data_IF_695490033875
#
_entry.id   IF_695490033875
#
_cell.length_a   1.000
_cell.length_b   1.000
_cell.length_c   1.000
_cell.angle_alpha   90.00
_cell.angle_beta   90.00
_cell.angle_gamma   90.00
#
_symmetry.space_group_name_H-M   'P 1'
#
loop_
_entity.id
_entity.type
_entity.pdbx_description
1 polymer ?
#
# COMPACT_ATOMS: atom_id res chain seq x y z
N UNK A 1 -2.68 -6.92 9.17
CA UNK A 1 -3.79 -5.88 9.55
C UNK A 1 -5.02 -6.69 9.74
N UNK A 2 -5.72 -5.81 10.60
CA UNK A 2 -7.28 -6.75 11.47
C UNK A 2 -7.78 -7.14 10.20
N UNK A 3 -8.61 -7.71 9.40
CA UNK A 3 -9.74 -7.48 9.14
C UNK A 3 -10.88 -8.30 9.47
N UNK A 4 -12.22 -7.76 9.71
CA UNK A 4 -13.47 -8.18 9.77
C UNK A 4 -13.99 -9.26 8.42
N UNK A 5 -14.12 -10.60 8.76
CA UNK A 5 -14.35 -11.66 7.47
C UNK A 5 -15.81 -11.88 7.02
N UNK A 6 -16.68 -11.33 8.37
CA UNK A 6 -18.19 -11.62 8.66
C UNK A 6 -18.47 -12.61 9.63
N UNK A 7 -17.49 -13.03 10.21
CA UNK A 7 -17.83 -13.71 11.61
C UNK A 7 -16.92 -14.12 12.35
N UNK A 8 -15.72 -13.55 12.41
CA UNK A 8 -14.82 -13.09 13.24
C UNK A 8 -13.68 -12.45 12.70
N UNK A 9 -13.06 -11.45 13.87
CA UNK A 9 -11.78 -10.70 14.05
C UNK A 9 -10.40 -11.32 13.47
N UNK A 10 -10.13 -11.17 12.45
CA UNK A 10 -8.77 -12.24 11.52
C UNK A 10 -7.65 -11.23 11.70
N UNK A 11 -6.60 -11.71 11.29
CA UNK A 11 -5.13 -11.00 11.15
C UNK A 11 -4.59 -11.45 9.66
N UNK A 12 -4.74 -10.83 9.00
CA UNK A 12 -3.51 -10.95 7.91
C UNK A 12 -2.67 -10.20 7.74
N UNK A 13 -1.56 -11.01 7.43
CA UNK A 13 -0.25 -10.53 6.93
C UNK A 13 0.16 -10.27 5.75
N UNK A 14 0.23 -9.32 4.79
CA UNK A 14 0.65 -8.77 3.64
C UNK A 14 2.17 -9.63 3.10
N UNK A 15 1.75 -10.54 2.72
CA UNK A 15 2.94 -11.73 2.05
C UNK A 15 2.92 -12.31 0.67
N UNK A 16 3.87 -11.88 -0.16
CA UNK A 16 3.66 -13.12 -1.21
C UNK A 16 2.83 -13.88 -1.24
N UNK A 17 1.94 -14.20 -2.05
CA UNK A 17 1.03 -15.40 -2.61
C UNK A 17 0.64 -15.89 -3.49
N UNK A 18 -0.03 -16.52 -4.05
CA UNK A 18 -0.40 -17.42 -5.09
C UNK A 18 -1.70 -16.89 -5.29
N UNK A 19 -2.19 -16.54 -6.76
CA UNK A 19 -3.21 -15.59 -7.08
C UNK A 19 -4.10 -16.31 -6.48
N UNK A 20 -5.39 -16.33 -6.43
CA UNK A 20 -6.60 -16.87 -5.84
C UNK A 20 -7.67 -17.20 -7.03
N UNK A 21 -7.60 -15.90 -7.94
CA UNK A 21 -8.45 -15.88 -9.08
C UNK A 21 -8.24 -15.08 -10.53
N UNK A 22 -8.71 -15.07 -11.25
CA UNK A 22 -8.38 -13.96 -12.29
C UNK A 22 -9.73 -13.64 -12.88
N UNK A 23 -9.83 -13.02 -12.90
CA UNK A 23 -10.68 -11.51 -13.74
C UNK A 23 -10.72 -11.18 -15.22
N UNK A 24 -11.55 -11.46 -15.61
CA UNK A 24 -11.78 -10.81 -17.44
C UNK A 24 -12.79 -10.54 -17.45
N UNK A 25 -12.99 -10.13 -18.65
CA UNK A 25 -13.60 -9.63 -19.35
C UNK A 25 -15.62 -10.36 -19.78
N UNK A 26 -15.30 -12.06 -19.83
CA UNK A 26 -16.31 -12.24 -19.35
C UNK A 26 -16.98 -12.87 -18.17
N UNK A 27 -16.22 -12.74 -16.95
CA UNK A 27 -16.43 -12.65 -15.77
C UNK A 27 -17.02 -11.51 -14.81
N UNK A 28 -16.87 -10.09 -15.35
CA UNK A 28 -16.86 -8.91 -14.75
C UNK A 28 -18.33 -8.75 -15.17
N UNK A 29 -18.97 -7.37 -14.33
CA UNK A 29 -20.00 -7.08 -15.16
C UNK A 29 -20.37 -5.73 -15.49
N UNK A 30 -20.66 -5.70 -17.01
CA UNK A 30 -20.02 -5.07 -17.99
C UNK A 30 -21.42 -3.65 -17.37
N UNK A 31 -20.65 -2.41 -16.89
CA UNK A 31 -21.32 -1.61 -16.65
C UNK A 31 -22.10 -0.75 -18.04
N UNK A 32 -22.64 0.14 -17.52
CA UNK A 32 -23.84 0.78 -18.59
C UNK A 32 -22.67 2.03 -19.42
N UNK A 33 -21.86 2.60 -19.06
CA UNK A 33 -20.44 3.13 -19.57
C UNK A 33 -19.38 2.05 -20.53
N UNK A 34 -19.58 1.34 -20.80
CA UNK A 34 -18.99 0.27 -21.25
C UNK A 34 -17.49 -0.47 -21.33
N UNK A 35 -17.00 0.29 -20.09
CA UNK A 35 -15.78 -0.19 -19.65
C UNK A 35 -15.85 -1.00 -18.80
N UNK A 36 -15.45 -2.45 -18.30
CA UNK A 36 -15.87 -2.89 -17.11
C UNK A 36 -14.46 -2.79 -16.00
N UNK A 37 -13.28 -2.39 -16.35
CA UNK A 37 -11.93 -1.96 -15.84
C UNK A 37 -11.93 -0.63 -15.67
N UNK A 38 -11.73 0.16 -14.97
CA UNK A 38 -11.46 1.35 -14.53
C UNK A 38 -10.61 1.52 -13.67
N UNK A 39 -9.30 2.13 -14.64
CA UNK A 39 -7.82 2.34 -13.86
C UNK A 39 -8.24 3.62 -13.42
N UNK A 40 -7.33 3.92 -12.09
CA UNK A 40 -6.83 5.00 -11.67
C UNK A 40 -5.37 5.49 -10.88
N UNK A 41 -4.85 6.56 -11.46
CA UNK A 41 -3.33 6.42 -11.21
C UNK A 41 -3.21 7.35 -10.13
N UNK A 42 -2.22 7.35 -8.87
CA UNK A 42 -2.18 8.09 -8.10
C UNK A 42 -0.93 9.18 -8.84
N UNK A 43 -1.34 10.38 -8.26
CA UNK A 43 -1.09 11.77 -8.82
C UNK A 43 0.54 11.52 -8.85
N UNK A 44 1.69 12.32 -9.34
CA UNK A 44 3.31 12.18 -8.90
C UNK A 44 3.51 12.91 -7.66
N UNK A 45 2.82 13.64 -7.48
CA UNK A 45 2.54 15.26 -6.28
C UNK A 45 2.31 14.30 -4.86
N UNK A 46 1.71 13.50 -5.16
CA UNK A 46 1.00 12.35 -3.85
C UNK A 46 2.25 11.28 -3.64
N UNK A 47 3.03 11.15 -4.54
CA UNK A 47 4.22 9.82 -4.65
C UNK A 47 5.29 10.84 -3.17
N UNK A 48 5.29 10.36 -2.44
CA UNK A 48 6.57 11.11 -1.32
C UNK A 48 7.84 10.20 -1.66
N UNK A 49 9.02 10.92 -1.78
CA UNK A 49 10.09 10.16 -1.73
C UNK A 49 11.45 10.33 -0.26
N UNK A 50 11.43 11.12 0.34
CA UNK A 50 11.37 11.28 1.60
C UNK A 50 11.00 11.21 2.57
N UNK A 51 10.87 10.62 3.80
CA UNK A 51 10.21 10.40 5.10
C UNK A 51 11.11 10.92 6.35
N UNK A 52 10.47 11.95 6.91
CA UNK A 52 11.07 12.32 8.51
C UNK A 52 10.07 11.27 9.07
N UNK A 53 10.66 9.90 9.74
CA UNK A 53 10.36 8.84 10.29
C UNK A 53 10.66 9.48 12.05
N UNK A 54 9.77 9.58 12.73
CA UNK A 54 9.30 10.48 14.15
C UNK A 54 9.43 9.03 15.49
N UNK A 55 10.65 8.42 16.06
CA UNK A 55 10.57 7.55 17.09
C UNK A 55 10.89 7.84 18.04
N UNK A 56 11.09 6.85 19.22
CA UNK A 56 11.55 7.14 20.55
C UNK A 56 12.53 6.87 20.68
N UNK A 57 13.61 7.82 21.11
CA UNK A 57 15.34 7.47 21.51
C UNK A 57 15.62 6.61 22.64
N UNK A 58 15.71 5.58 23.51
CA UNK A 58 16.13 5.39 24.45
C UNK A 58 17.33 5.97 25.13
N UNK A 59 18.47 6.05 24.24
CA UNK A 59 19.42 6.08 24.32
C UNK A 59 19.44 8.05 24.67
N UNK A 60 18.72 8.92 24.25
CA UNK A 60 18.44 9.91 24.22
C UNK A 60 17.04 10.22 25.62
N UNK A 61 17.12 9.48 26.54
CA UNK A 61 16.08 9.48 27.25
C UNK A 61 14.44 9.40 27.03
N UNK A 62 14.76 8.41 26.66
CA UNK A 62 12.96 8.65 25.66
C UNK A 62 12.40 9.47 25.06
N UNK A 63 13.45 10.74 24.82
CA UNK A 63 12.84 11.92 23.84
C UNK A 63 12.53 11.47 22.14
N UNK A 64 11.03 12.04 21.79
CA UNK A 64 11.41 11.38 20.07
C UNK A 64 12.37 12.36 19.65
N UNK A 65 13.08 11.15 18.96
CA UNK A 65 14.51 11.31 17.43
C UNK A 65 13.12 11.55 16.37
N UNK A 66 14.42 11.99 15.18
CA UNK A 66 13.53 12.16 13.58
C UNK A 66 14.84 11.46 12.82
N UNK A 67 14.53 10.20 12.21
CA UNK A 67 15.15 9.36 11.40
C UNK A 67 15.03 9.78 9.91
N UNK A 68 15.62 10.37 8.98
CA UNK A 68 15.33 10.81 7.38
C UNK A 68 15.50 9.65 6.76
N UNK A 69 14.44 9.24 5.81
CA UNK A 69 14.71 8.26 4.86
C UNK A 69 14.45 8.49 3.14
N UNK A 70 15.31 8.53 2.65
CA UNK A 70 15.22 8.99 1.19
C UNK A 70 15.82 8.10 0.28
N UNK A 71 14.98 8.19 -1.05
CA UNK A 71 15.18 7.51 -2.18
C UNK A 71 16.05 8.45 -3.24
N UNK A 72 17.02 8.48 -3.25
CA UNK A 72 17.87 9.19 -3.65
C UNK A 72 17.71 8.93 -5.81
N UNK A 73 17.11 7.80 -6.21
CA UNK A 73 17.11 7.73 -7.33
C UNK A 73 15.59 8.77 -7.92
N UNK A 74 14.68 8.15 -7.24
CA UNK A 74 12.97 9.07 -7.30
C UNK A 74 13.65 10.69 -7.17
N UNK A 75 14.43 10.98 -6.23
CA UNK A 75 14.71 12.23 -5.91
C UNK A 75 15.54 12.82 -6.79
N UNK A 76 16.58 12.13 -7.62
CA UNK A 76 16.95 13.26 -8.85
C UNK A 76 16.05 12.84 -9.98
N UNK A 77 15.14 12.05 -10.01
CA UNK A 77 14.90 12.07 -11.07
C UNK A 77 12.87 12.83 -11.27
N UNK A 78 12.25 12.83 -10.10
CA UNK A 78 11.46 13.81 -9.66
C UNK A 78 11.13 15.14 -8.71
N UNK A 79 12.17 15.21 -7.83
CA UNK A 79 12.31 16.51 -6.97
C UNK A 79 11.76 15.86 -5.75
N UNK A 80 12.49 16.52 -4.82
CA UNK A 80 12.73 16.07 -3.47
C UNK A 80 11.04 16.37 -2.61
N UNK A 81 10.33 15.07 -2.48
CA UNK A 81 9.14 15.59 -1.82
C UNK A 81 8.72 14.37 -0.24
N UNK A 82 9.07 15.69 0.73
CA UNK A 82 8.62 14.98 2.23
C UNK A 82 7.37 14.90 2.61
N UNK A 83 7.36 13.55 3.62
CA UNK A 83 6.12 13.43 4.19
C UNK A 83 7.07 13.02 5.47
N UNK A 84 6.29 12.93 6.49
CA UNK A 84 6.44 13.02 7.74
C UNK A 84 5.37 11.80 8.30
N UNK A 85 6.20 10.90 9.09
CA UNK A 85 5.51 9.70 9.95
C UNK A 85 5.77 9.79 11.33
N UNK A 86 4.78 9.27 12.15
CA UNK A 86 5.02 9.09 13.38
C UNK A 86 5.29 7.16 13.67
N UNK A 87 6.43 6.56 13.91
CA UNK A 87 6.64 5.19 14.00
C UNK A 87 6.29 5.05 15.77
N UNK A 88 4.88 4.59 16.19
CA UNK A 88 4.14 4.84 17.17
C UNK A 88 4.75 3.42 18.06
N UNK A 89 5.40 3.46 19.11
CA UNK A 89 6.07 2.71 19.90
C UNK A 89 7.06 1.73 19.34
N UNK A 90 7.65 2.57 18.43
CA UNK A 90 9.23 2.60 18.48
C UNK A 90 10.20 3.13 18.65
N UNK A 91 10.81 2.06 19.66
CA UNK A 91 12.19 2.17 20.19
C UNK A 91 13.97 2.18 19.59
N UNK A 92 13.42 1.48 18.54
CA UNK A 92 14.85 1.45 17.44
C UNK A 92 14.99 1.72 16.24
N UNK A 93 15.72 2.65 15.71
CA UNK A 93 16.47 3.39 14.87
C UNK A 93 16.13 2.68 13.59
N UNK A 94 16.93 1.75 13.85
CA UNK A 94 16.44 0.24 12.44
C UNK A 94 15.13 0.20 12.26
N UNK A 95 14.25 0.16 13.05
CA UNK A 95 12.89 -0.39 12.92
C UNK A 95 11.93 0.98 12.44
N UNK A 96 12.57 2.24 12.81
CA UNK A 96 11.67 3.45 12.24
C UNK A 96 12.23 3.56 10.43
N UNK A 97 13.42 3.13 10.48
CA UNK A 97 14.08 3.26 9.11
C UNK A 97 13.68 2.59 8.18
N UNK A 98 12.91 1.32 8.12
CA UNK A 98 12.35 -0.04 7.67
C UNK A 98 11.24 0.51 7.61
N UNK A 99 10.40 1.33 8.21
CA UNK A 99 9.06 1.63 8.49
C UNK A 99 8.92 3.21 7.26
N UNK A 100 9.69 3.97 7.10
CA UNK A 100 9.72 4.88 6.15
C UNK A 100 10.57 4.22 4.62
N UNK A 101 11.05 3.24 4.84
CA UNK A 101 11.56 2.57 3.43
C UNK A 101 10.32 2.04 2.97
N UNK A 102 9.46 2.03 3.65
CA UNK A 102 8.24 0.63 3.17
C UNK A 102 7.00 1.73 2.71
N UNK A 103 7.08 2.98 3.94
CA UNK A 103 5.66 4.31 2.98
C UNK A 103 6.60 4.68 1.81
N UNK A 104 7.96 4.54 1.13
CA UNK A 104 8.54 5.08 -0.56
C UNK A 104 8.43 3.77 -0.90
N UNK A 105 8.27 2.62 -0.70
CA UNK A 105 8.12 1.60 -1.70
C UNK A 105 6.88 1.41 -2.38
N UNK A 106 5.69 1.66 -0.85
CA UNK A 106 4.04 1.77 -0.76
C UNK A 106 3.84 2.46 -2.02
N UNK A 107 4.38 3.76 -1.89
CA UNK A 107 3.76 4.88 -2.82
C UNK A 107 4.48 4.90 -4.21
N UNK A 108 5.53 4.37 -4.31
CA UNK A 108 6.12 4.14 -5.64
C UNK A 108 5.56 2.81 -6.23
N UNK A 109 5.44 1.84 -5.65
CA UNK A 109 4.84 0.46 -6.44
C UNK A 109 3.45 0.52 -6.39
N UNK A 110 2.36 0.65 -5.73
CA UNK A 110 1.21 1.21 -5.78
C UNK A 110 0.35 2.10 -6.36
N UNK A 111 1.09 2.43 -7.95
CA UNK A 111 0.48 3.66 -8.89
C UNK A 111 -0.93 3.42 -8.91
N UNK A 112 -0.91 2.63 -8.75
CA UNK A 112 -2.37 1.73 -10.18
C UNK A 112 -3.58 1.42 -9.09
N UNK A 113 -4.67 2.21 -9.11
CA UNK A 113 -5.93 1.24 -8.99
C UNK A 113 -6.93 0.58 -9.71
N UNK A 114 -7.73 -0.15 -9.64
CA UNK A 114 -8.65 -0.71 -10.30
C UNK A 114 -9.88 -1.16 -9.64
N UNK A 115 -11.03 -0.01 -10.23
CA UNK A 115 -12.29 -0.35 -10.26
C UNK A 115 -13.18 -1.35 -10.73
N UNK A 116 -13.98 -2.54 -10.24
CA UNK A 116 -14.94 -3.47 -11.15
C UNK A 116 -15.79 -3.61 -10.47
N UNK A 117 -16.64 -4.46 -11.29
CA UNK A 117 -18.09 -4.86 -10.57
C UNK A 117 -18.16 -6.65 -10.71
N UNK A 118 -18.60 -7.44 -9.89
CA UNK A 118 -18.36 -8.73 -9.68
C UNK A 118 -19.66 -9.61 -9.65
N UNK A 119 -20.40 -10.21 -10.07
CA UNK A 119 -21.13 -10.97 -9.63
C UNK A 119 -21.36 -11.73 -8.57
N UNK A 120 -22.20 -12.70 -8.52
CA UNK A 120 -22.31 -13.83 -6.48
C UNK A 120 -20.87 -14.38 -6.77
N UNK A 121 -20.09 -14.74 -7.73
CA UNK A 121 -18.73 -15.36 -7.45
C UNK A 121 -17.48 -14.44 -7.06
N UNK A 122 -17.76 -13.17 -6.84
CA UNK A 122 -17.28 -11.98 -5.74
C UNK A 122 -17.08 -12.36 -4.62
N UNK A 123 -18.15 -12.91 -3.71
CA UNK A 123 -18.31 -13.53 -2.33
C UNK A 123 -17.16 -14.00 -1.72
N UNK A 124 -17.06 -14.70 -2.47
CA UNK A 124 -15.78 -15.89 -1.82
C UNK A 124 -14.50 -15.23 -1.83
N UNK A 125 -14.13 -13.94 -1.91
CA UNK A 125 -13.17 -13.26 -2.08
C UNK A 125 -12.60 -12.25 -0.27
N UNK A 126 -12.01 -12.23 0.20
CA UNK A 126 -11.65 -11.87 1.83
C UNK A 126 -10.36 -10.67 1.85
N UNK A 127 -10.29 -9.69 2.17
CA UNK A 127 -9.60 -8.70 1.94
C UNK A 127 -8.14 -9.16 2.00
N UNK A 128 -7.30 -8.73 1.51
CA UNK A 128 -6.14 -9.58 1.10
C UNK A 128 -5.75 -10.47 0.17
N UNK A 129 -6.85 -11.26 -0.54
CA UNK A 129 -6.81 -11.94 -1.81
C UNK A 129 -5.73 -11.28 -2.23
N UNK A 130 -4.66 -12.31 -3.46
CA UNK A 130 -4.41 -11.89 -4.41
C UNK A 130 -5.13 -12.03 -5.92
N UNK A 131 -5.44 -11.47 -6.73
CA UNK A 131 -6.16 -11.53 -7.96
C UNK A 131 -5.20 -11.15 -8.79
N UNK A 132 -5.82 -11.31 -10.08
CA UNK A 132 -5.01 -11.33 -11.44
C UNK A 132 -6.27 -10.56 -12.23
N UNK A 133 -5.72 -9.61 -13.22
CA UNK A 133 -6.82 -8.97 -14.01
C UNK A 133 -6.55 -9.52 -15.82
N UNK A 134 -6.93 -9.86 -16.11
CA UNK A 134 -6.76 -10.65 -17.64
C UNK A 134 -7.41 -9.32 -18.72
N UNK A 135 -7.18 -8.01 -18.80
CA UNK A 135 -7.93 -7.06 -19.55
C UNK A 135 -7.43 -6.97 -20.81
N UNK A 136 -7.00 -8.20 -21.78
CA UNK A 136 -7.04 -8.40 -23.22
C UNK A 136 -8.23 -8.11 -23.89
#
# INVERSE_FOLDING_TARGET
MPVWNGQTLTFVQDRPSDKVWTYNRSNVVMPDDGAPFRYSFSALKDRHNAVEVNWIDPDNGHETATELVEDTQAILRYGRNVTKMDAFGCTSRGQAHRAGLWLIKTELLETQTVDFSVGAEGLRHVPGDVIEICDD
#
